data_IF_966592102810
#
_entry.id   IF_966592102810
#
_cell.length_a   1.000
_cell.length_b   1.000
_cell.length_c   1.000
_cell.angle_alpha   90.00
_cell.angle_beta   90.00
_cell.angle_gamma   90.00
#
_symmetry.space_group_name_H-M   'P 1'
#
loop_
_entity.id
_entity.type
_entity.pdbx_description
1 polymer ?
#
# COMPACT_ATOMS: atom_id res chain seq x y z
N UNK A 1 16.10 14.63 5.47
CA UNK A 1 15.92 12.94 5.78
C UNK A 1 14.23 13.36 5.83
N UNK A 2 13.53 13.90 6.72
CA UNK A 2 12.37 13.89 6.95
C UNK A 2 11.22 14.34 5.19
N UNK A 3 11.82 15.19 4.38
CA UNK A 3 11.19 15.47 3.11
C UNK A 3 11.32 13.88 2.65
N UNK A 4 12.70 13.30 2.26
CA UNK A 4 13.00 11.95 1.70
C UNK A 4 11.94 10.74 1.78
N UNK A 5 11.93 10.46 3.60
CA UNK A 5 10.98 9.69 3.75
C UNK A 5 10.00 10.05 4.03
N UNK A 6 9.14 11.34 4.12
CA UNK A 6 7.95 11.80 3.53
C UNK A 6 6.91 11.69 2.11
N UNK A 7 8.44 11.85 1.56
CA UNK A 7 7.90 11.35 -0.42
C UNK A 7 8.21 9.75 -0.40
N UNK A 8 9.03 9.02 0.18
CA UNK A 8 8.92 7.69 -0.05
C UNK A 8 7.53 7.27 0.26
N UNK A 9 6.98 7.57 1.99
CA UNK A 9 5.88 6.85 2.45
C UNK A 9 4.89 7.41 1.54
N UNK A 10 4.70 8.35 1.17
CA UNK A 10 3.58 8.84 -0.02
C UNK A 10 3.86 8.19 -1.37
N UNK A 11 4.54 7.97 -1.94
CA UNK A 11 4.43 6.81 -2.82
C UNK A 11 4.65 6.03 -2.83
N UNK A 12 4.76 4.79 -1.42
CA UNK A 12 4.47 4.22 -1.55
C UNK A 12 2.93 3.23 -0.55
N UNK A 13 2.62 4.59 -0.42
CA UNK A 13 0.84 4.65 0.46
C UNK A 13 -0.50 4.94 -1.09
N UNK A 14 0.26 5.75 -1.81
CA UNK A 14 -0.18 6.01 -2.63
C UNK A 14 -0.15 4.56 -3.87
N UNK A 15 0.65 4.10 -4.39
CA UNK A 15 0.64 3.07 -4.94
C UNK A 15 -0.25 1.79 -4.44
N UNK A 16 -0.06 1.74 -2.92
CA UNK A 16 -0.79 0.56 -2.70
C UNK A 16 -2.56 0.65 -2.50
N UNK A 17 -2.86 2.11 -2.27
CA UNK A 17 -4.47 2.30 -2.76
C UNK A 17 -4.58 2.50 -4.09
N UNK A 18 -4.06 2.44 -5.41
CA UNK A 18 -4.18 2.90 -6.55
C UNK A 18 -4.03 0.83 -7.20
N UNK A 19 -3.18 -0.04 -6.10
CA UNK A 19 -3.50 -1.47 -6.91
C UNK A 19 -4.68 -1.96 -6.11
N UNK A 20 -5.06 -1.44 -4.67
CA UNK A 20 -6.66 -1.71 -4.55
C UNK A 20 -7.67 -1.27 -5.66
N UNK A 21 -7.35 0.27 -5.72
CA UNK A 21 -8.68 0.90 -6.75
C UNK A 21 -8.62 0.03 -8.40
N UNK A 22 -7.34 -0.34 -8.51
CA UNK A 22 -7.27 -1.65 -9.69
C UNK A 22 -8.05 -2.61 -9.64
N UNK A 23 -7.67 -3.43 -8.45
CA UNK A 23 -8.35 -4.93 -7.83
C UNK A 23 -9.59 -4.32 -7.59
N UNK A 24 -10.57 -3.71 -7.58
CA UNK A 24 -11.88 -3.53 -7.42
C UNK A 24 -12.47 -3.76 -9.06
N UNK A 25 -11.69 -3.37 -9.91
CA UNK A 25 -12.10 -3.37 -11.52
C UNK A 25 -12.13 -4.52 -12.33
N UNK A 26 -10.38 -4.86 -11.73
CA UNK A 26 -10.00 -6.53 -12.32
C UNK A 26 -10.19 -8.05 -11.30
N UNK A 27 -10.88 -7.50 -10.04
CA UNK A 27 -11.00 -8.42 -9.39
C UNK A 27 -9.24 -9.73 -8.63
N UNK A 28 -8.64 -8.51 -8.87
CA UNK A 28 -7.17 -9.31 -8.94
C UNK A 28 -6.45 -8.36 -8.32
N UNK A 29 -5.59 -8.85 -6.89
CA UNK A 29 -4.55 -8.42 -6.15
C UNK A 29 -3.15 -8.82 -6.35
N UNK A 30 -2.28 -8.15 -7.05
CA UNK A 30 -1.04 -9.07 -6.65
C UNK A 30 -0.51 -8.62 -5.24
N UNK A 31 0.13 -9.91 -4.71
CA UNK A 31 1.22 -9.63 -3.45
C UNK A 31 2.55 -9.75 -3.82
N UNK A 32 3.24 -9.07 -3.72
CA UNK A 32 5.07 -8.80 -3.58
C UNK A 32 5.37 -9.10 -5.33
N UNK A 33 6.86 -8.97 -5.30
CA UNK A 33 7.47 -9.16 -6.75
C UNK A 33 7.13 -10.41 -7.70
N UNK A 34 6.68 -11.59 -6.70
CA UNK A 34 5.96 -12.56 -7.56
C UNK A 34 4.61 -12.61 -7.32
N UNK A 35 3.73 -11.70 -6.99
CA UNK A 35 2.32 -11.42 -7.17
C UNK A 35 2.10 -10.91 -8.95
N UNK A 36 3.12 -10.54 -9.52
CA UNK A 36 3.18 -9.92 -10.81
C UNK A 36 3.14 -10.72 -11.98
N UNK A 37 3.72 -12.73 -11.30
CA UNK A 37 4.06 -13.55 -11.93
C UNK A 37 3.10 -14.28 -11.85
N UNK A 38 1.79 -14.70 -11.42
CA UNK A 38 1.00 -15.58 -11.26
C UNK A 38 1.17 -16.33 -10.13
N UNK A 39 2.14 -16.17 -9.23
CA UNK A 39 2.00 -16.84 -7.75
C UNK A 39 1.80 -16.37 -6.77
N UNK A 40 1.36 -15.56 -6.00
CA UNK A 40 0.89 -14.75 -5.18
C UNK A 40 -0.28 -13.72 -5.70
N UNK A 41 -1.05 -14.21 -5.91
CA UNK A 41 -1.84 -13.38 -7.07
C UNK A 41 -3.85 -13.88 -5.99
N UNK A 42 -4.03 -13.20 -5.25
CA UNK A 42 -5.59 -13.59 -4.92
C UNK A 42 -6.56 -12.72 -5.98
N UNK A 43 -7.50 -13.98 -6.07
CA UNK A 43 -8.57 -13.55 -7.07
C UNK A 43 -10.12 -13.54 -6.13
N UNK A 44 -10.72 -12.41 -6.56
CA UNK A 44 -11.78 -12.53 -5.69
C UNK A 44 -12.74 -13.60 -5.94
N UNK A 45 -12.74 -14.09 -7.15
CA UNK A 45 -13.74 -15.33 -7.17
C UNK A 45 -13.33 -16.91 -6.90
N UNK A 46 -11.72 -17.08 -6.69
CA UNK A 46 -11.34 -18.37 -6.35
C UNK A 46 -10.94 -17.85 -5.01
N UNK A 47 -10.37 -16.94 -4.23
CA UNK A 47 -10.46 -16.60 -2.35
C UNK A 47 -10.58 -15.35 -2.14
N UNK A 48 -12.18 -15.63 -2.23
CA UNK A 48 -12.78 -13.77 -1.59
C UNK A 48 -12.42 -13.06 -0.38
N UNK A 49 -12.40 -14.03 0.29
CA UNK A 49 -12.39 -13.85 1.86
C UNK A 49 -10.37 -13.50 2.01
N UNK A 50 -9.57 -14.25 1.26
CA UNK A 50 -7.95 -13.67 1.43
C UNK A 50 -8.16 -12.77 0.24
N UNK A 51 -8.86 -12.04 -0.88
CA UNK A 51 -8.71 -11.50 -1.58
C UNK A 51 -9.02 -9.74 -0.82
N UNK A 52 -10.26 -10.09 -0.01
CA UNK A 52 -10.72 -8.98 1.55
C UNK A 52 -9.86 -8.41 2.10
N UNK A 53 -9.73 -9.61 2.68
CA UNK A 53 -8.54 -8.96 4.07
C UNK A 53 -7.16 -8.43 3.07
N UNK A 54 -6.70 -9.35 2.34
CA UNK A 54 -5.44 -8.59 1.35
C UNK A 54 -5.93 -7.14 1.12
N UNK A 55 -7.15 -6.26 0.70
CA UNK A 55 -7.66 -5.88 0.00
C UNK A 55 -7.69 -4.90 1.65
N UNK A 56 -7.91 -4.69 2.36
CA UNK A 56 -8.57 -4.25 3.06
C UNK A 56 -6.94 -3.92 4.29
N UNK A 57 -6.11 -4.74 4.27
CA UNK A 57 -4.59 -4.50 4.58
C UNK A 57 -3.80 -3.75 3.66
N UNK A 58 -4.38 -3.70 2.49
CA UNK A 58 -3.28 -2.80 1.49
C UNK A 58 -4.07 -1.09 1.75
N UNK A 59 -5.27 -1.41 1.15
CA UNK A 59 -6.31 -0.19 1.86
C UNK A 59 -5.64 0.59 2.99
N UNK A 60 -5.69 -0.11 4.54
CA UNK A 60 -5.23 0.49 5.88
C UNK A 60 -4.14 0.87 5.75
N UNK A 61 -2.87 0.32 5.50
CA UNK A 61 -1.65 0.30 5.32
C UNK A 61 -1.31 1.76 4.32
N UNK A 62 -1.89 1.72 3.29
CA UNK A 62 -1.64 2.77 2.27
C UNK A 62 -2.09 4.10 2.92
N UNK A 63 -3.61 4.36 3.70
CA UNK A 63 -3.77 4.96 4.35
C UNK A 63 -3.12 5.86 5.49
N UNK A 64 -2.75 4.61 6.01
CA UNK A 64 -1.43 4.89 7.28
C UNK A 64 -0.52 5.58 6.47
N UNK A 65 0.05 5.34 5.83
CA UNK A 65 1.39 5.51 5.22
C UNK A 65 1.78 7.00 4.55
N UNK A 66 -0.09 7.15 3.76
CA UNK A 66 -0.17 8.26 3.42
C UNK A 66 -0.49 10.09 4.60
N UNK A 67 -1.11 9.67 5.46
CA UNK A 67 -1.16 10.25 6.91
C UNK A 67 0.73 10.53 7.28
N UNK A 68 1.13 9.53 7.59
CA UNK A 68 2.34 9.54 7.91
C UNK A 68 3.02 10.65 7.24
N UNK A 69 2.78 10.24 5.62
CA UNK A 69 3.58 11.33 4.78
C UNK A 69 3.16 12.57 4.86
N UNK A 70 2.14 12.52 4.94
CA UNK A 70 1.74 14.50 5.37
C UNK A 70 2.21 14.91 6.85
N UNK A 71 2.22 14.45 7.43
CA UNK A 71 3.01 14.34 9.18
C UNK A 71 4.10 14.95 8.84
N UNK A 72 4.81 13.90 7.65
CA UNK A 72 6.27 14.42 7.65
C UNK A 72 6.68 15.50 6.88
N UNK A 73 6.21 15.80 6.17
CA UNK A 73 5.45 16.54 5.64
C UNK A 73 5.74 17.78 5.92
N UNK A 74 4.76 18.17 6.83
CA UNK A 74 4.20 19.40 7.69
C UNK A 74 5.16 19.47 8.25
N UNK A 75 6.18 18.96 8.62
CA UNK A 75 6.92 18.95 10.14
C UNK A 75 6.41 18.88 11.32
N UNK A 76 5.23 17.70 11.47
CA UNK A 76 4.43 17.16 12.53
C UNK A 76 5.05 16.27 13.16
N UNK A 77 5.46 15.09 12.49
CA UNK A 77 5.93 13.76 12.52
C UNK A 77 7.75 13.95 13.08
N UNK A 78 8.02 13.51 13.80
CA UNK A 78 10.04 12.95 13.43
C UNK A 78 10.37 12.05 12.56
N UNK A 79 11.49 12.46 12.00
CA UNK A 79 11.72 11.42 10.69
C UNK A 79 12.13 10.17 11.25
N UNK A 80 12.10 8.68 10.84
CA UNK A 80 12.66 7.67 11.62
C UNK A 80 14.00 7.65 11.39
N UNK A 81 14.61 7.24 12.76
CA UNK A 81 16.01 7.09 12.85
C UNK A 81 16.55 5.89 11.71
N UNK A 82 16.98 6.67 10.56
CA UNK A 82 17.90 5.77 9.39
C UNK A 82 19.12 5.66 10.09
N UNK A 83 19.96 4.77 10.60
CA UNK A 83 21.33 4.17 11.10
C UNK A 83 22.15 4.35 9.60
#
# INVERSE_FOLDING_TARGET
MSTFQGLLFLLFGASLLWMDYRALRSGWLPCGPNGFRGRLEFRKNEQPVRFWVMFALYGAGGLWLLVLALQLLAGQAAPLPLR
#
